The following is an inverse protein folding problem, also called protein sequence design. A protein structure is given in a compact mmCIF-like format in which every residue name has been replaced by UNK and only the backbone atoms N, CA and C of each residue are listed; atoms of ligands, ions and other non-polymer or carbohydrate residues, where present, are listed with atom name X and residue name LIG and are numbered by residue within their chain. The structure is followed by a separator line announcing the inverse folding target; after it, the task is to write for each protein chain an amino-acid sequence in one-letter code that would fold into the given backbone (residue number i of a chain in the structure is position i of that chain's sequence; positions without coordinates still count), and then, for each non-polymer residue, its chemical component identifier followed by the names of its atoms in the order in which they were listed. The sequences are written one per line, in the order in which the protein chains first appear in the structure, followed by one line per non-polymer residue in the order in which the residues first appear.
data_IF_367967525651
#
_entry.id   IF_367967525651
#
_cell.length_a   1.000
_cell.length_b   1.000
_cell.length_c   1.000
_cell.angle_alpha   90.00
_cell.angle_beta   90.00
_cell.angle_gamma   90.00
#
_symmetry.space_group_name_H-M   'P 1'
#
loop_
_entity.id
_entity.type
_entity.pdbx_description
1 polymer ?
#
# COMPACT_ATOMS: atom_id res chain seq x y z
N UNK A 1 -3.32 -14.82 -39.48
CA UNK A 1 -3.64 -13.58 -39.79
C UNK A 1 -3.53 -13.35 -38.71
N UNK A 2 -2.13 -12.22 -38.29
CA UNK A 2 -1.96 -11.52 -37.11
C UNK A 2 -3.17 -10.27 -36.96
N UNK A 3 -4.00 -10.13 -36.20
CA UNK A 3 -4.73 -8.50 -35.94
C UNK A 3 -3.46 -7.60 -35.46
N UNK A 4 -2.99 -6.59 -36.14
CA UNK A 4 -2.36 -5.89 -34.88
C UNK A 4 -2.68 -5.22 -34.06
N UNK A 5 -2.01 -5.39 -32.76
CA UNK A 5 -2.90 -4.50 -31.41
C UNK A 5 -2.47 -3.09 -31.75
N UNK A 6 -3.67 -2.49 -31.67
CA UNK A 6 -4.20 -0.85 -31.58
C UNK A 6 -3.75 -0.69 -30.54
N UNK A 7 -2.41 -0.79 -30.19
CA UNK A 7 -2.07 0.06 -28.66
C UNK A 7 -2.36 1.67 -28.46
N UNK A 8 -3.49 2.43 -28.86
CA UNK A 8 -4.06 4.04 -28.40
C UNK A 8 -3.35 4.56 -27.00
N UNK A 9 -2.45 4.69 -27.81
CA UNK A 9 -1.37 6.03 -26.30
C UNK A 9 -2.55 6.24 -25.06
N UNK A 10 -2.46 5.83 -24.15
CA UNK A 10 -3.23 6.03 -23.34
C UNK A 10 -3.09 7.66 -22.26
N UNK A 11 -3.24 8.46 -22.83
CA UNK A 11 -3.58 9.94 -22.43
C UNK A 11 -3.66 9.89 -21.05
N UNK A 12 -2.97 9.92 -19.57
CA UNK A 12 -2.75 10.47 -18.23
C UNK A 12 -3.14 11.58 -18.11
N UNK A 13 -4.22 11.92 -17.56
CA UNK A 13 -3.94 13.51 -16.97
C UNK A 13 -3.60 13.35 -15.58
N UNK A 14 -2.83 14.10 -15.38
CA UNK A 14 -2.27 13.93 -13.67
C UNK A 14 -2.70 15.28 -13.40
N UNK A 15 -2.99 15.85 -12.24
CA UNK A 15 -2.81 17.10 -11.59
C UNK A 15 -1.84 16.92 -10.39
N UNK A 16 -1.16 18.12 -10.60
CA UNK A 16 -0.35 18.46 -9.60
C UNK A 16 -0.74 19.22 -8.01
N UNK A 17 -0.20 18.77 -7.22
CA UNK A 17 -0.91 19.61 -5.52
C UNK A 17 0.34 19.87 -5.00
N UNK A 18 0.27 20.77 -4.29
CA UNK A 18 1.49 21.06 -3.08
C UNK A 18 0.38 21.05 -2.03
N UNK A 19 1.17 20.32 -1.06
CA UNK A 19 0.74 20.35 0.63
C UNK A 19 1.97 20.34 1.45
N UNK A 20 1.95 21.68 1.92
CA UNK A 20 2.33 21.87 3.32
C UNK A 20 2.17 20.62 4.56
N UNK A 21 3.16 20.39 4.85
CA UNK A 21 3.40 18.96 5.77
C UNK A 21 3.63 19.61 7.17
N UNK A 22 3.59 19.04 8.72
CA UNK A 22 3.87 19.54 9.99
C UNK A 22 5.07 20.68 10.21
N UNK A 23 6.46 20.10 9.62
CA UNK A 23 7.54 20.51 9.54
C UNK A 23 7.66 21.86 9.09
N UNK A 24 6.71 22.11 8.21
CA UNK A 24 6.81 23.63 7.55
C UNK A 24 7.56 23.17 5.86
N UNK A 25 8.18 22.25 5.71
CA UNK A 25 8.55 21.52 4.02
C UNK A 25 6.88 21.26 3.20
N UNK A 26 7.29 21.54 1.77
CA UNK A 26 6.13 21.36 0.65
C UNK A 26 6.43 19.66 0.27
N UNK A 27 5.57 19.20 0.26
CA UNK A 27 5.21 18.48 -0.64
C UNK A 27 4.50 18.12 -1.73
N UNK A 28 5.22 17.37 -3.08
CA UNK A 28 4.10 17.65 -4.29
C UNK A 28 3.68 16.15 -4.66
N UNK A 29 2.23 16.17 -4.77
CA UNK A 29 1.92 14.92 -5.18
C UNK A 29 1.56 15.20 -6.81
N UNK A 30 1.38 14.41 -7.39
CA UNK A 30 0.78 13.96 -8.73
C UNK A 30 -0.31 12.87 -8.61
N UNK A 31 -1.27 12.97 -9.17
CA UNK A 31 -2.06 12.27 -9.18
C UNK A 31 -3.43 12.32 -10.50
N UNK A 32 -4.10 11.24 -10.59
CA UNK A 32 -5.11 11.05 -11.43
C UNK A 32 -6.56 11.18 -11.08
N UNK A 33 -6.74 11.39 -9.59
CA UNK A 33 -7.60 11.82 -9.06
C UNK A 33 -8.67 12.53 -9.52
N UNK A 34 -10.28 12.91 -9.47
CA UNK A 34 -10.85 14.42 -9.22
C UNK A 34 -10.89 14.84 -8.15
N UNK A 35 -10.48 16.38 -8.48
CA UNK A 35 -10.07 17.21 -7.60
C UNK A 35 -11.78 17.39 -6.61
N UNK A 36 -13.29 17.27 -7.50
CA UNK A 36 -13.83 17.61 -6.58
C UNK A 36 -14.44 16.27 -5.52
N UNK A 37 -14.14 15.45 -5.60
CA UNK A 37 -14.36 13.97 -5.02
C UNK A 37 -13.38 13.86 -4.05
N UNK A 38 -11.75 14.71 -4.50
CA UNK A 38 -10.59 14.10 -3.64
C UNK A 38 -10.09 15.16 -3.14
N UNK A 39 -10.18 16.55 -2.45
CA UNK A 39 -9.82 18.07 -2.03
C UNK A 39 -8.62 17.50 -1.58
N UNK A 40 -7.59 18.71 -1.63
CA UNK A 40 -5.99 18.69 -1.32
C UNK A 40 -5.82 17.53 0.72
N UNK A 41 -7.00 17.98 1.19
CA UNK A 41 -7.22 17.44 2.67
C UNK A 41 -7.43 16.10 2.98
N UNK A 42 -8.37 15.68 1.83
CA UNK A 42 -8.43 14.18 1.53
C UNK A 42 -7.68 13.18 0.72
N UNK A 43 -6.51 13.85 0.28
CA UNK A 43 -5.54 13.07 -0.80
C UNK A 43 -4.37 13.22 0.01
N UNK A 44 -4.22 14.23 1.53
CA UNK A 44 -3.26 14.46 2.10
C UNK A 44 -3.64 12.73 2.91
N UNK A 45 -5.04 12.92 3.78
CA UNK A 45 -5.04 11.69 4.53
C UNK A 45 -5.36 10.05 3.57
N UNK A 46 -5.13 10.55 2.48
CA UNK A 46 -5.19 9.02 1.74
C UNK A 46 -3.21 9.15 1.27
N UNK A 47 -2.48 9.70 1.23
CA UNK A 47 -1.17 9.44 0.60
C UNK A 47 -0.84 9.18 2.47
N UNK A 48 -1.47 9.83 3.55
CA UNK A 48 -0.76 9.24 4.69
C UNK A 48 -0.73 7.64 4.44
N UNK A 49 -2.03 7.09 4.54
CA UNK A 49 -2.49 5.76 4.51
C UNK A 49 -1.25 5.08 3.60
N UNK A 50 -0.56 5.57 2.98
CA UNK A 50 0.92 4.41 2.11
C UNK A 50 1.79 4.38 3.20
N UNK A 51 2.13 5.29 4.46
CA UNK A 51 3.24 4.65 5.06
C UNK A 51 2.70 3.08 6.06
N UNK A 52 1.30 3.12 5.89
CA UNK A 52 1.00 1.37 6.87
C UNK A 52 1.49 0.36 6.05
N UNK A 53 1.25 0.47 4.60
CA UNK A 53 2.58 -0.43 3.88
C UNK A 53 3.68 -0.80 4.17
N UNK A 54 4.64 -0.12 4.35
CA UNK A 54 5.51 0.02 5.22
C UNK A 54 5.84 -0.23 6.44
N UNK A 55 5.07 0.01 7.32
CA UNK A 55 5.22 -0.41 8.60
C UNK A 55 4.54 -1.81 8.86
N UNK A 56 3.59 -2.16 8.22
CA UNK A 56 3.01 -3.71 7.75
C UNK A 56 4.17 -4.58 7.33
N UNK A 57 5.05 -4.07 5.83
CA UNK A 57 6.61 -4.89 5.78
C UNK A 57 7.22 -5.29 6.94
N UNK A 58 7.55 -4.02 7.80
CA UNK A 58 8.61 -4.20 8.79
C UNK A 58 7.92 -5.37 9.89
N UNK A 59 6.61 -5.26 10.04
CA UNK A 59 5.97 -5.88 11.50
C UNK A 59 6.02 -7.39 11.04
N UNK A 60 5.95 -7.92 9.53
CA UNK A 60 5.93 -9.21 8.90
C UNK A 60 7.07 -10.06 9.24
N UNK A 61 8.40 -9.03 8.64
CA UNK A 61 9.64 -9.02 8.61
C UNK A 61 10.04 -9.54 10.35
N UNK A 62 10.20 -8.79 11.20
CA UNK A 62 10.69 -8.46 12.52
C UNK A 62 9.85 -9.12 13.41
N UNK A 63 8.28 -9.11 13.57
CA UNK A 63 7.07 -9.12 14.17
C UNK A 63 6.52 -10.64 14.24
N UNK A 64 6.40 -10.76 12.85
CA UNK A 64 6.17 -12.36 12.75
C UNK A 64 7.11 -13.44 12.11
N UNK A 65 7.92 -12.40 11.86
CA UNK A 65 9.39 -13.77 11.97
C UNK A 65 9.74 -13.71 9.86
N UNK A 66 9.17 -13.22 9.38
CA UNK A 66 9.21 -13.95 7.87
C UNK A 66 10.63 -13.74 7.11
N UNK A 67 11.57 -12.97 8.05
CA UNK A 67 13.36 -12.99 7.56
C UNK A 67 13.59 -14.46 7.81
N UNK A 68 12.85 -15.49 8.89
CA UNK A 68 13.13 -16.89 8.94
C UNK A 68 12.60 -17.65 8.48
N UNK A 69 12.87 -18.43 7.21
CA UNK A 69 11.91 -19.32 6.44
C UNK A 69 12.90 -20.61 6.79
N UNK A 70 11.97 -21.51 6.74
CA UNK A 70 12.45 -22.72 7.04
C UNK A 70 12.48 -24.08 6.34
N UNK A 71 11.46 -24.10 5.46
CA UNK A 71 11.59 -25.11 4.09
C UNK A 71 12.84 -24.61 3.09
N UNK A 72 13.10 -25.43 2.54
CA UNK A 72 13.86 -25.75 1.38
C UNK A 72 13.36 -26.01 0.02
N UNK A 73 11.40 -26.16 0.15
CA UNK A 73 10.97 -26.05 -0.96
C UNK A 73 10.28 -25.33 -1.37
N UNK A 74 10.39 -24.75 -2.95
CA UNK A 74 9.33 -23.84 -3.21
C UNK A 74 8.28 -23.25 -2.73
N UNK A 75 7.71 -24.58 -2.81
CA UNK A 75 5.93 -24.87 -2.53
C UNK A 75 5.74 -24.62 -1.32
N UNK A 76 6.53 -25.41 -0.19
CA UNK A 76 6.35 -24.90 1.24
C UNK A 76 7.00 -23.49 1.82
N UNK A 77 7.61 -22.49 1.00
CA UNK A 77 8.33 -21.71 1.21
C UNK A 77 7.11 -20.65 0.87
N UNK A 78 6.37 -21.19 0.10
CA UNK A 78 5.05 -20.34 -0.63
C UNK A 78 4.21 -20.03 0.41
N UNK A 79 3.90 -21.28 1.00
CA UNK A 79 2.88 -21.74 2.17
C UNK A 79 3.54 -20.90 3.21
N UNK A 80 4.51 -20.98 3.29
CA UNK A 80 5.09 -20.05 4.83
C UNK A 80 4.88 -18.79 4.61
N UNK A 81 5.06 -18.03 3.83
CA UNK A 81 4.99 -16.73 3.28
C UNK A 81 3.23 -16.65 3.28
N UNK A 82 2.80 -16.92 2.65
CA UNK A 82 0.80 -16.68 3.07
C UNK A 82 0.18 -17.03 3.96
N UNK A 83 0.89 -18.29 5.19
CA UNK A 83 0.42 -18.22 6.61
C UNK A 83 1.02 -17.15 7.49
N UNK A 84 2.15 -16.36 6.99
CA UNK A 84 2.30 -15.42 7.34
C UNK A 84 1.79 -14.15 7.10
N UNK A 85 0.93 -14.05 6.13
CA UNK A 85 0.73 -12.62 5.87
C UNK A 85 -0.87 -13.07 6.58
N UNK A 86 -1.38 -14.21 6.49
CA UNK A 86 -2.83 -14.46 7.72
C UNK A 86 -2.76 -14.55 8.86
N UNK A 87 -1.85 -14.41 9.34
CA UNK A 87 -1.73 -14.47 10.60
C UNK A 87 -1.35 -12.65 10.89
N UNK A 88 -0.82 -12.18 10.23
CA UNK A 88 -0.66 -10.41 10.52
C UNK A 88 -1.72 -9.94 10.05
N UNK A 89 -2.73 -10.42 9.17
CA UNK A 89 -3.80 -9.41 8.74
C UNK A 89 -4.76 -9.99 10.13
N UNK A 90 -4.80 -11.22 10.47
CA UNK A 90 -5.57 -11.63 11.75
C UNK A 90 -5.35 -10.91 12.65
N UNK A 91 -4.22 -10.83 12.93
CA UNK A 91 -3.81 -9.74 14.31
C UNK A 91 -4.43 -8.52 14.28
N UNK A 92 -3.79 -7.92 12.86
CA UNK A 92 -4.30 -6.40 12.96
C UNK A 92 -6.00 -6.29 12.45
N UNK A 93 -6.69 -7.22 12.27
CA UNK A 93 -7.96 -7.64 12.53
C UNK A 93 -8.44 -7.29 14.14
N UNK A 94 -8.09 -8.60 14.64
CA UNK A 94 -8.77 -8.35 16.03
C UNK A 94 -7.79 -7.45 16.90
N UNK A 95 -7.02 -6.57 16.53
CA UNK A 95 -6.43 -5.32 17.18
C UNK A 95 -7.68 -3.99 17.13
N UNK A 96 -7.82 -3.98 15.96
CA UNK A 96 -8.94 -3.16 15.12
C UNK A 96 -10.71 -3.26 15.94
N UNK A 97 -10.95 -4.58 16.49
CA UNK A 97 -12.42 -4.76 17.21
C UNK A 97 -12.19 -4.29 18.89
N UNK A 98 -10.45 -3.88 19.07
CA UNK A 98 -10.44 -3.64 20.51
C UNK A 98 -10.56 -1.80 20.64
N UNK A 99 -10.08 -1.78 19.29
CA UNK A 99 -9.88 0.32 19.46
C UNK A 99 -11.12 1.13 19.06
N UNK A 100 -12.21 0.45 18.93
CA UNK A 100 -14.07 0.84 18.60
C UNK A 100 -14.76 0.48 19.66
N UNK A 101 -14.30 -0.04 20.66
CA UNK A 101 -14.79 0.28 21.71
C UNK A 101 -14.88 1.20 23.10
#
# INVERSE_FOLDING_TARGET
MLHPLHIVPKEITAIKILLTIADGSVETLITNLEPEQFPPAVLKQLYARRWGIETSFRQLKYTVGMVHLHSKKPELILQEIFSAFILFNFSQAAAWGSDTA
#
